data_IF_439647190145
#
_entry.id   IF_439647190145
#
_cell.length_a   1.000
_cell.length_b   1.000
_cell.length_c   1.000
_cell.angle_alpha   90.00
_cell.angle_beta   90.00
_cell.angle_gamma   90.00
#
_symmetry.space_group_name_H-M   'P 1'
#
loop_
_entity.id
_entity.type
_entity.pdbx_description
1 polymer ?
#
# COMPACT_ATOMS: atom_id res chain seq x y z
N UNK A 1 8.43 -17.29 -20.37
CA UNK A 1 7.92 -17.47 -18.97
C UNK A 1 9.15 -17.05 -18.65
N UNK A 2 8.48 -16.34 -17.47
CA UNK A 2 9.51 -15.54 -16.38
C UNK A 2 10.57 -16.20 -15.50
N UNK A 3 11.74 -16.10 -15.14
CA UNK A 3 11.97 -16.44 -13.79
C UNK A 3 11.28 -17.33 -12.87
N UNK A 4 10.45 -16.45 -12.31
CA UNK A 4 9.85 -16.97 -11.01
C UNK A 4 8.78 -17.85 -11.60
N UNK A 5 8.51 -17.82 -12.67
CA UNK A 5 7.11 -19.38 -13.36
C UNK A 5 8.03 -20.07 -13.36
N UNK A 6 9.29 -20.25 -13.56
CA UNK A 6 9.91 -21.64 -13.78
C UNK A 6 10.39 -21.98 -12.60
N UNK A 7 10.10 -20.97 -11.39
CA UNK A 7 10.82 -21.51 -10.18
C UNK A 7 9.37 -22.30 -9.23
N UNK A 8 8.53 -22.13 -10.62
CA UNK A 8 6.75 -23.00 -9.98
C UNK A 8 5.89 -21.62 -9.38
N UNK A 9 6.67 -20.51 -9.54
CA UNK A 9 5.29 -19.26 -8.39
C UNK A 9 4.40 -19.69 -9.62
N UNK A 10 3.04 -18.94 -8.83
CA UNK A 10 1.96 -18.48 -9.80
C UNK A 10 1.47 -17.27 -9.02
N UNK A 11 0.69 -16.66 -9.59
CA UNK A 11 -0.54 -15.90 -9.39
C UNK A 11 -1.74 -15.78 -9.72
N UNK A 12 -2.74 -15.71 -8.40
CA UNK A 12 -4.36 -16.09 -9.06
C UNK A 12 -5.03 -14.61 -8.10
N UNK A 13 -5.82 -14.33 -8.93
CA UNK A 13 -7.08 -13.43 -8.22
C UNK A 13 -7.87 -14.03 -7.83
N UNK A 14 -8.44 -14.10 -7.01
CA UNK A 14 -9.52 -14.42 -5.99
C UNK A 14 -10.63 -13.13 -6.08
N UNK A 15 -11.64 -13.34 -6.58
CA UNK A 15 -12.72 -12.42 -6.50
C UNK A 15 -13.52 -12.56 -4.90
N UNK A 16 -13.95 -11.57 -4.47
CA UNK A 16 -15.37 -11.44 -3.13
C UNK A 16 -15.95 -12.67 -3.43
N UNK A 17 -16.90 -13.04 -2.51
CA UNK A 17 -16.19 -13.22 -0.86
C UNK A 17 -14.87 -13.69 -0.65
N UNK A 18 -14.36 -13.32 0.05
CA UNK A 18 -13.02 -14.63 0.33
C UNK A 18 -12.88 -15.38 1.26
N UNK A 19 -12.80 -16.77 1.06
CA UNK A 19 -12.96 -17.98 2.25
C UNK A 19 -12.29 -17.62 3.57
N UNK A 20 -12.47 -17.92 4.82
CA UNK A 20 -11.82 -17.51 5.87
C UNK A 20 -10.14 -18.36 5.86
N UNK A 21 -10.33 -19.16 5.12
CA UNK A 21 -8.92 -19.96 5.35
C UNK A 21 -8.19 -18.62 4.72
N UNK A 22 -8.20 -18.64 3.28
CA UNK A 22 -7.80 -18.06 2.91
C UNK A 22 -7.08 -16.62 3.19
N UNK A 23 -8.33 -15.88 4.23
CA UNK A 23 -7.71 -14.54 5.26
C UNK A 23 -7.00 -14.85 6.01
N UNK A 24 -7.24 -16.06 6.54
CA UNK A 24 -5.74 -17.07 7.57
C UNK A 24 -4.72 -16.76 7.10
N UNK A 25 -4.48 -17.60 5.64
CA UNK A 25 -3.10 -16.91 5.25
C UNK A 25 -2.63 -15.96 4.47
N UNK A 26 -3.58 -14.70 4.62
CA UNK A 26 -3.18 -13.48 4.67
C UNK A 26 -2.59 -12.48 5.07
N UNK A 27 -3.44 -13.30 6.75
CA UNK A 27 -3.41 -12.64 8.31
C UNK A 27 -1.61 -12.84 8.39
N UNK A 28 -1.61 -14.19 8.04
CA UNK A 28 -0.01 -14.48 8.60
C UNK A 28 1.36 -13.90 7.35
N UNK A 29 0.59 -13.56 6.32
CA UNK A 29 1.68 -12.88 5.70
C UNK A 29 1.68 -11.67 6.45
N UNK A 30 0.61 -10.63 6.70
CA UNK A 30 0.73 -9.66 7.14
C UNK A 30 1.15 -9.34 8.78
N UNK A 31 0.85 -10.41 9.51
CA UNK A 31 1.37 -10.27 10.91
C UNK A 31 3.28 -10.90 10.69
N UNK A 32 3.83 -11.19 9.92
CA UNK A 32 4.64 -11.19 9.66
C UNK A 32 5.71 -10.10 8.91
N UNK A 33 4.66 -9.57 8.19
CA UNK A 33 5.13 -8.06 7.55
C UNK A 33 5.32 -7.25 8.87
N UNK A 34 4.59 -7.01 9.80
CA UNK A 34 4.31 -6.30 10.98
C UNK A 34 5.63 -6.41 11.71
N UNK A 35 6.17 -7.87 12.01
CA UNK A 35 7.59 -7.89 12.39
C UNK A 35 8.56 -7.23 12.07
N UNK A 36 8.54 -7.25 10.81
CA UNK A 36 9.60 -6.25 10.15
C UNK A 36 9.67 -4.38 10.69
N UNK A 37 11.25 -4.41 11.31
CA UNK A 37 11.58 -3.18 11.68
C UNK A 37 11.44 -1.98 11.17
N UNK A 38 10.22 -1.28 11.96
CA UNK A 38 9.99 -0.16 10.84
C UNK A 38 8.37 -0.68 10.17
N UNK A 39 8.08 -1.32 9.74
CA UNK A 39 6.31 -1.44 9.49
C UNK A 39 5.61 -1.45 10.93
N UNK A 40 4.03 -1.04 10.41
CA UNK A 40 3.53 -1.22 11.62
C UNK A 40 2.28 -0.53 10.84
N UNK A 41 0.57 -1.00 11.48
CA UNK A 41 -0.44 -0.87 10.97
C UNK A 41 -0.68 0.46 10.88
N UNK A 42 -1.35 1.18 9.89
CA UNK A 42 -2.11 2.87 10.05
C UNK A 42 -3.18 2.98 9.53
N UNK A 43 -4.07 3.89 9.84
CA UNK A 43 -5.05 4.20 9.12
C UNK A 43 -5.31 5.52 8.41
N UNK A 44 -6.47 5.62 7.98
CA UNK A 44 -7.14 7.21 7.28
C UNK A 44 -6.58 6.80 5.83
N UNK A 45 -5.02 7.00 5.28
CA UNK A 45 -4.97 7.61 3.97
C UNK A 45 -4.86 5.86 3.51
N UNK A 46 -4.49 5.04 4.05
CA UNK A 46 -3.93 3.45 3.77
C UNK A 46 -4.78 2.19 5.17
N UNK A 47 -5.09 1.46 4.40
CA UNK A 47 -5.83 0.42 5.25
C UNK A 47 -4.66 -0.48 6.06
N UNK A 48 -5.68 -0.71 6.81
CA UNK A 48 -5.42 -1.87 7.68
C UNK A 48 -5.26 -3.58 7.28
N UNK A 49 -4.75 -4.43 8.04
CA UNK A 49 -5.41 -5.70 7.73
C UNK A 49 -6.78 -5.98 9.03
N UNK A 50 -8.02 -6.00 8.00
CA UNK A 50 -9.47 -6.24 8.73
C UNK A 50 -9.79 -7.10 7.36
N UNK A 51 -10.39 -8.14 8.05
CA UNK A 51 -11.25 -9.43 7.54
C UNK A 51 -12.44 -8.99 6.76
N UNK A 52 -13.34 -7.96 7.39
CA UNK A 52 -14.30 -7.45 7.00
C UNK A 52 -14.06 -6.27 5.80
N UNK A 53 -12.73 -5.47 5.64
CA UNK A 53 -12.39 -4.73 4.64
C UNK A 53 -12.31 -5.70 3.34
N UNK A 54 -11.45 -6.77 3.50
CA UNK A 54 -10.63 -7.75 2.54
C UNK A 54 -11.37 -8.78 2.13
N UNK A 55 -12.32 -9.25 2.56
CA UNK A 55 -13.75 -10.39 2.23
C UNK A 55 -14.39 -9.46 0.96
N UNK A 56 -14.40 -8.15 0.85
CA UNK A 56 -15.38 -7.40 0.17
C UNK A 56 -14.64 -6.95 -1.12
N UNK A 57 -12.75 -7.24 -1.17
CA UNK A 57 -12.24 -6.80 -2.44
C UNK A 57 -11.57 -7.57 -2.76
N UNK A 58 -11.21 -7.37 -4.34
CA UNK A 58 -10.26 -8.62 -4.99
C UNK A 58 -9.16 -8.70 -4.49
N UNK A 59 -8.47 -9.87 -4.17
CA UNK A 59 -7.55 -9.96 -4.12
C UNK A 59 -6.20 -10.35 -4.93
N UNK A 60 -5.17 -10.22 -5.31
CA UNK A 60 -4.51 -10.96 -6.03
C UNK A 60 -3.23 -11.49 -5.03
N UNK A 61 -3.18 -12.86 -5.20
CA UNK A 61 -2.03 -13.81 -4.37
C UNK A 61 -1.13 -14.42 -4.87
N UNK A 62 0.20 -14.32 -4.40
CA UNK A 62 1.19 -15.34 -5.03
C UNK A 62 1.58 -16.57 -4.30
N UNK A 63 1.19 -17.44 -5.48
CA UNK A 63 1.74 -18.72 -4.35
C UNK A 63 3.03 -19.21 -5.18
N UNK A 64 3.81 -19.04 -4.01
CA UNK A 64 5.02 -20.40 -3.95
C UNK A 64 4.98 -21.97 -4.95
N UNK A 65 6.13 -22.52 -5.06
CA UNK A 65 5.92 -24.21 -6.05
C UNK A 65 5.19 -25.25 -5.02
N UNK A 66 5.13 -24.75 -3.59
CA UNK A 66 4.38 -25.84 -2.59
C UNK A 66 2.74 -25.32 -2.32
N UNK A 67 2.58 -24.50 -3.13
CA UNK A 67 0.84 -24.10 -3.40
C UNK A 67 0.76 -23.22 -2.01
N UNK A 68 1.69 -22.51 -1.04
CA UNK A 68 1.48 -21.85 0.21
C UNK A 68 1.29 -20.44 -0.10
N UNK A 69 0.42 -19.29 0.18
CA UNK A 69 0.26 -18.31 -0.20
C UNK A 69 1.07 -17.38 0.66
N UNK A 70 2.73 -16.36 -0.13
CA UNK A 70 3.54 -15.88 -0.17
C UNK A 70 3.68 -14.33 -0.22
N UNK A 71 2.89 -13.69 -0.73
CA UNK A 71 2.57 -12.10 -1.13
C UNK A 71 1.01 -11.91 -1.71
N UNK A 72 0.67 -11.13 -1.35
CA UNK A 72 -0.50 -10.54 -1.48
C UNK A 72 -0.81 -8.65 -1.90
N UNK A 73 -2.02 -8.48 -2.80
CA UNK A 73 -2.32 -6.84 -2.32
C UNK A 73 -3.52 -7.00 -3.14
N UNK A 74 -4.60 -6.37 -2.34
CA UNK A 74 -5.88 -6.69 -2.70
C UNK A 74 -6.05 -4.69 -4.10
N UNK A 75 -7.65 -5.25 -4.51
CA UNK A 75 -7.65 -4.09 -5.16
C UNK A 75 -8.58 -3.39 -4.44
N UNK A 76 -8.73 -1.87 -4.75
CA UNK A 76 -9.49 -1.00 -4.53
C UNK A 76 -10.29 -0.52 -5.25
N UNK A 77 -12.07 -0.74 -5.42
CA UNK A 77 -12.46 0.74 -5.94
C UNK A 77 -12.28 1.97 -6.28
N UNK A 78 -11.80 2.28 -7.84
CA UNK A 78 -11.87 3.84 -8.08
C UNK A 78 -13.20 4.36 -8.52
N UNK A 79 -13.32 5.73 -8.87
CA UNK A 79 -14.16 6.02 -9.02
C UNK A 79 -14.24 6.23 -10.90
N UNK A 80 -12.88 6.15 -11.21
CA UNK A 80 -12.75 6.13 -12.87
C UNK A 80 -12.74 4.48 -12.78
N UNK A 81 -14.00 3.52 -13.38
CA UNK A 81 -13.84 2.45 -13.98
C UNK A 81 -12.42 2.03 -14.55
N UNK A 82 -11.62 2.60 -15.59
CA UNK A 82 -10.59 2.68 -16.22
C UNK A 82 -9.52 2.42 -15.23
N UNK A 83 -9.69 2.45 -13.72
CA UNK A 83 -8.46 3.15 -13.06
C UNK A 83 -8.43 2.24 -12.25
N UNK A 84 -7.47 1.38 -12.52
CA UNK A 84 -7.20 0.37 -10.93
C UNK A 84 -6.37 0.54 -9.82
N UNK A 85 -6.53 0.68 -8.76
CA UNK A 85 -5.47 0.62 -7.58
C UNK A 85 -5.07 -0.04 -6.47
N UNK A 86 -4.21 -0.52 -5.70
CA UNK A 86 -4.00 -0.96 -4.78
C UNK A 86 -3.53 -0.17 -3.57
N UNK A 87 -4.07 -0.46 -2.07
CA UNK A 87 -4.13 -0.72 -0.94
C UNK A 87 -3.43 -1.23 -0.17
N UNK A 88 -3.39 -2.39 -0.02
CA UNK A 88 -2.33 -3.44 0.64
C UNK A 88 -1.55 -4.21 0.08
N UNK A 89 -0.25 -4.06 0.23
CA UNK A 89 0.48 -5.20 -0.13
C UNK A 89 1.72 -5.29 0.16
N UNK A 90 2.34 -7.03 0.56
CA UNK A 90 2.45 -7.72 1.20
C UNK A 90 3.08 -8.88 1.23
N UNK A 91 4.52 -9.04 1.79
CA UNK A 91 4.55 -10.67 1.43
C UNK A 91 5.30 -11.08 2.34
N UNK A 92 5.79 -12.27 2.35
CA UNK A 92 6.40 -12.99 3.63
C UNK A 92 7.55 -12.79 3.41
N UNK A 93 8.41 -13.12 4.72
CA UNK A 93 9.99 -12.86 5.09
C UNK A 93 10.46 -13.75 3.59
N UNK A 94 11.99 -14.12 3.89
CA UNK A 94 12.64 -14.77 3.24
C UNK A 94 12.18 -15.34 1.75
N UNK A 95 11.18 -14.44 1.26
CA UNK A 95 11.04 -15.01 -0.45
C UNK A 95 12.39 -14.31 -1.52
N UNK A 96 11.83 -15.16 -2.33
CA UNK A 96 12.65 -14.64 -3.82
C UNK A 96 12.83 -13.87 -4.34
N UNK A 97 14.29 -12.95 -4.34
CA UNK A 97 13.93 -11.28 -4.92
C UNK A 97 13.43 -11.22 -6.25
N UNK A 98 12.26 -10.10 -6.13
CA UNK A 98 11.69 -9.52 -7.57
C UNK A 98 10.32 -10.26 -7.08
N UNK A 99 9.42 -11.19 -6.25
CA UNK A 99 8.15 -11.66 -5.85
C UNK A 99 7.33 -10.63 -6.20
N UNK A 100 7.81 -9.29 -5.49
CA UNK A 100 6.75 -8.42 -5.52
C UNK A 100 6.52 -7.76 -6.54
N UNK A 101 7.48 -8.08 -7.58
CA UNK A 101 8.14 -7.02 -9.28
C UNK A 101 7.08 -8.30 -10.14
N UNK A 102 7.04 -9.21 -9.59
CA UNK A 102 6.27 -10.40 -10.65
C UNK A 102 5.26 -10.44 -10.00
N UNK A 103 4.54 -9.99 -8.93
CA UNK A 103 3.01 -9.86 -8.36
C UNK A 103 2.41 -8.81 -9.46
N UNK A 104 3.20 -7.62 -9.34
CA UNK A 104 2.76 -6.48 -10.03
C UNK A 104 2.72 -6.79 -11.57
N UNK A 105 3.75 -7.60 -11.91
CA UNK A 105 3.47 -7.58 -13.76
C UNK A 105 2.46 -8.73 -14.28
N UNK A 106 2.33 -9.49 -13.15
CA UNK A 106 0.80 -10.33 -13.24
C UNK A 106 -0.06 -9.63 -13.12
N UNK A 107 -0.17 -8.82 -12.07
CA UNK A 107 -1.60 -7.97 -12.06
C UNK A 107 -2.30 -7.17 -13.26
N UNK A 108 -0.81 -6.41 -13.81
CA UNK A 108 -0.99 -5.62 -15.06
C UNK A 108 -1.18 -6.30 -15.91
N UNK A 109 -0.78 -7.25 -16.72
CA UNK A 109 -1.31 -8.36 -17.76
C UNK A 109 -2.93 -8.51 -17.47
N UNK A 110 -3.22 -8.93 -15.96
CA UNK A 110 -4.71 -9.19 -16.00
C UNK A 110 -5.69 -8.29 -16.24
N UNK A 111 -5.10 -6.84 -15.19
CA UNK A 111 -5.84 -5.93 -15.41
C UNK A 111 -5.75 -4.61 -17.10
N UNK A 112 -4.83 -5.51 -17.72
CA UNK A 112 -4.88 -5.03 -18.73
C UNK A 112 -6.01 -5.68 -20.04
N UNK A 113 -6.12 -7.02 -19.61
CA UNK A 113 -6.69 -8.21 -20.37
C UNK A 113 -8.61 -8.09 -20.02
N UNK A 114 -8.89 -7.53 -18.97
CA UNK A 114 -9.63 -6.55 -18.21
C UNK A 114 -10.70 -5.64 -18.68
N UNK A 115 -9.61 -4.57 -19.68
CA UNK A 115 -9.78 -3.31 -20.03
C UNK A 115 -9.59 -2.11 -19.18
N UNK A 116 -8.88 -2.75 -18.41
CA UNK A 116 -8.21 -1.03 -17.49
C UNK A 116 -7.35 -0.34 -18.20
N UNK A 117 -7.32 1.42 -18.14
CA UNK A 117 -6.32 2.09 -19.23
C UNK A 117 -5.37 2.35 -18.49
N UNK A 118 -5.48 2.55 -17.17
CA UNK A 118 -4.13 3.18 -15.90
C UNK A 118 -4.49 2.34 -14.84
N UNK A 119 -3.10 2.12 -13.97
CA UNK A 119 -2.49 1.96 -12.84
C UNK A 119 -2.40 2.90 -11.85
N UNK A 120 -3.36 3.15 -11.02
CA UNK A 120 -2.79 3.92 -9.60
C UNK A 120 -1.68 3.00 -8.83
N UNK A 121 -0.44 3.47 -8.77
CA UNK A 121 0.07 3.00 -7.42
C UNK A 121 0.33 3.17 -6.06
N UNK A 122 -0.50 4.49 -6.00
CA UNK A 122 -1.07 5.10 -4.58
C UNK A 122 0.57 6.32 -4.86
N UNK A 123 -0.01 7.21 -3.60
CA UNK A 123 1.33 8.22 -3.34
C UNK A 123 2.22 7.49 -3.09
N UNK A 124 3.89 8.54 -3.78
CA UNK A 124 4.66 8.20 -3.20
C UNK A 124 5.19 9.26 -2.55
N UNK A 125 6.37 9.47 -1.44
CA UNK A 125 6.51 11.13 -0.94
C UNK A 125 7.37 11.72 -2.07
N UNK A 126 7.16 13.09 -1.17
CA UNK A 126 8.28 14.13 -2.26
C UNK A 126 10.05 13.43 -2.18
N UNK A 127 9.85 13.75 -3.46
CA UNK A 127 11.26 13.24 -3.63
C UNK A 127 12.66 14.45 -3.12
N UNK A 128 13.55 14.23 -2.78
CA UNK A 128 14.64 15.23 -2.38
C UNK A 128 15.29 16.35 -4.48
N UNK A 129 14.65 16.00 -5.40
CA UNK A 129 14.52 16.49 -6.51
C UNK A 129 13.19 17.15 -7.06
N UNK A 130 12.41 17.17 -6.09
CA UNK A 130 11.47 18.97 -6.91
C UNK A 130 12.17 19.92 -6.97
N UNK A 131 12.72 20.87 -7.67
CA UNK A 131 13.74 21.86 -7.90
C UNK A 131 13.48 22.24 -6.93
N UNK A 132 14.60 22.54 -6.03
CA UNK A 132 14.69 22.94 -5.03
C UNK A 132 14.71 24.81 -5.50
N UNK A 133 15.40 24.61 -6.83
CA UNK A 133 16.11 25.98 -7.39
C UNK A 133 14.04 27.13 -7.93
N UNK A 134 12.88 26.31 -7.47
CA UNK A 134 11.85 27.08 -7.96
C UNK A 134 11.07 27.09 -6.65
N UNK A 135 11.40 26.33 -5.69
CA UNK A 135 10.29 26.03 -4.31
C UNK A 135 10.43 27.08 -3.74
N UNK A 136 9.07 28.17 -3.68
CA UNK A 136 9.15 29.30 -2.61
C UNK A 136 9.20 28.74 -1.26
N UNK A 137 9.43 29.65 0.28
CA UNK A 137 9.91 29.83 0.75
C UNK A 137 9.18 28.82 1.71
N UNK A 138 7.75 28.83 1.43
CA UNK A 138 6.82 28.02 2.28
C UNK A 138 6.56 26.45 1.68
N UNK A 139 7.25 26.27 0.52
CA UNK A 139 7.59 24.96 -0.08
C UNK A 139 8.71 24.01 1.21
N UNK A 140 9.55 25.48 0.84
CA UNK A 140 10.39 24.58 1.84
C UNK A 140 10.68 24.06 3.33
N UNK A 141 9.46 24.98 4.18
CA UNK A 141 9.45 24.83 5.18
C UNK A 141 8.38 23.63 5.15
N UNK A 142 7.08 23.56 4.25
CA UNK A 142 6.06 22.68 4.13
C UNK A 142 7.20 20.85 4.18
N UNK A 143 7.80 21.54 2.83
CA UNK A 143 9.14 19.78 2.29
C UNK A 143 9.72 19.47 4.21
N UNK A 144 10.27 20.34 4.61
CA UNK A 144 11.28 20.11 5.85
C UNK A 144 10.40 19.48 7.25
N UNK A 145 9.19 20.11 6.77
CA UNK A 145 8.48 19.52 8.11
C UNK A 145 8.28 17.44 7.89
N UNK A 146 7.47 17.76 6.42
CA UNK A 146 7.13 16.48 5.29
C UNK A 146 8.29 15.47 5.87
N UNK A 147 9.58 16.24 5.52
CA UNK A 147 10.76 15.23 5.22
C UNK A 147 11.25 14.27 6.66
N UNK A 148 10.24 15.22 7.88
CA UNK A 148 10.43 14.76 9.28
C UNK A 148 9.98 14.05 9.89
N UNK A 149 8.69 14.14 9.46
CA UNK A 149 7.48 12.88 9.55
C UNK A 149 7.82 11.59 9.58
N UNK A 150 7.93 10.82 10.74
CA UNK A 150 8.40 9.66 10.73
C UNK A 150 6.96 8.41 10.25
N UNK A 151 5.88 9.38 10.31
CA UNK A 151 4.68 8.27 9.48
C UNK A 151 5.19 8.35 7.93
N UNK A 152 5.83 9.33 7.15
CA UNK A 152 6.08 9.29 5.96
C UNK A 152 7.28 8.50 5.75
N UNK A 153 6.54 7.62 4.60
CA UNK A 153 7.86 6.11 4.85
C UNK A 153 8.75 5.80 4.91
N UNK A 154 9.69 5.13 4.64
CA UNK A 154 10.90 4.98 3.99
C UNK A 154 11.22 5.20 2.29
N UNK A 155 11.32 6.51 2.08
CA UNK A 155 10.48 7.56 1.03
C UNK A 155 11.40 7.32 0.02
N UNK A 156 12.54 7.18 -0.16
CA UNK A 156 13.32 6.69 -0.91
C UNK A 156 12.98 5.12 -1.55
N UNK A 157 12.53 4.01 -0.72
CA UNK A 157 13.13 2.94 -1.54
C UNK A 157 11.43 2.40 -2.06
N UNK A 158 10.52 3.88 -1.73
CA UNK A 158 8.90 3.17 -2.13
C UNK A 158 9.23 3.99 -3.38
N UNK A 159 9.65 4.98 -3.14
CA UNK A 159 9.30 6.00 -4.51
C UNK A 159 10.31 4.78 -6.04
N UNK A 160 11.33 4.48 -5.23
CA UNK A 160 12.37 3.86 -6.45
C UNK A 160 11.70 2.43 -7.00
N UNK A 161 11.22 2.02 -6.05
CA UNK A 161 10.06 0.87 -6.40
C UNK A 161 8.95 1.11 -7.31
N UNK A 162 7.73 2.03 -7.37
CA UNK A 162 7.26 2.71 -7.95
C UNK A 162 7.91 2.88 -9.57
N UNK A 163 8.80 3.80 -9.41
CA UNK A 163 9.82 4.38 -10.67
C UNK A 163 10.35 3.15 -11.27
N UNK A 164 9.85 2.21 -11.38
CA UNK A 164 10.00 0.93 -12.16
C UNK A 164 8.92 0.92 -13.14
N UNK A 165 7.75 1.07 -12.75
CA UNK A 165 6.35 1.30 -13.40
C UNK A 165 5.74 2.52 -13.68
N UNK A 166 5.84 3.29 -13.26
CA UNK A 166 5.27 4.92 -13.09
C UNK A 166 5.94 5.36 -14.64
N UNK A 167 4.61 5.63 -15.07
CA UNK A 167 5.12 6.00 -16.57
C UNK A 167 4.85 8.06 -16.23
N UNK A 168 4.24 8.58 -15.02
CA UNK A 168 4.27 9.79 -14.92
C UNK A 168 3.48 10.29 -13.43
N UNK A 169 3.73 11.18 -12.51
CA UNK A 169 4.27 11.49 -11.66
C UNK A 169 2.89 12.38 -11.45
N UNK A 170 1.83 12.39 -10.62
CA UNK A 170 0.93 13.59 -10.38
C UNK A 170 0.99 14.11 -9.43
N UNK A 171 0.94 15.18 -9.07
CA UNK A 171 1.58 16.08 -7.76
C UNK A 171 0.10 16.10 -7.19
N UNK A 172 0.27 15.96 -5.61
CA UNK A 172 -1.06 15.91 -4.63
C UNK A 172 -0.79 17.32 -3.41
N UNK A 173 -1.23 17.57 -3.11
CA UNK A 173 -1.42 19.41 -2.55
C UNK A 173 -2.47 18.58 -1.11
N UNK A 174 -2.01 19.66 -0.23
CA UNK A 174 -2.25 19.66 1.29
C UNK A 174 -3.19 21.10 1.25
N UNK A 175 -4.10 21.16 1.23
CA UNK A 175 -4.65 22.68 1.27
C UNK A 175 -5.01 23.47 2.76
N UNK A 176 -5.04 24.15 3.18
CA UNK A 176 -4.96 25.30 4.72
C UNK A 176 -5.28 26.06 4.08
N UNK A 177 -5.59 27.10 5.41
CA UNK A 177 -5.62 28.28 5.50
C UNK A 177 -4.95 29.96 5.47
N UNK A 178 -4.07 29.17 6.61
CA UNK A 178 -3.06 29.90 6.82
C UNK A 178 -1.92 28.93 7.61
N UNK A 179 -0.58 30.21 6.74
CA UNK A 179 0.74 29.05 7.50
C UNK A 179 0.92 28.57 9.00
N UNK A 180 0.40 29.35 9.82
CA UNK A 180 0.32 29.21 11.29
C UNK A 180 -0.62 28.00 11.32
N UNK A 181 -1.28 27.44 10.29
CA UNK A 181 -1.75 26.15 10.41
C UNK A 181 -1.04 24.79 10.10
N UNK A 182 0.09 24.86 9.46
CA UNK A 182 1.22 23.60 9.63
C UNK A 182 1.42 22.48 10.67
N UNK A 183 1.80 23.19 11.41
CA UNK A 183 2.17 22.41 12.64
C UNK A 183 0.85 21.68 13.36
N UNK A 184 -0.16 22.31 13.41
CA UNK A 184 -1.54 21.90 13.64
C UNK A 184 -2.02 20.83 12.35
N UNK A 185 -2.04 21.08 11.18
CA UNK A 185 -2.31 20.25 10.10
C UNK A 185 -1.24 19.01 10.27
N UNK A 186 -0.37 19.01 10.69
CA UNK A 186 1.02 17.97 10.85
C UNK A 186 0.76 17.26 11.98
N UNK A 187 -0.01 17.66 13.18
CA UNK A 187 -0.43 16.81 14.21
C UNK A 187 -1.62 16.36 14.15
N UNK A 188 -2.46 16.82 13.43
CA UNK A 188 -4.18 16.18 12.82
C UNK A 188 -3.72 14.98 11.77
N UNK A 189 -3.08 15.20 10.87
CA UNK A 189 -2.06 14.04 10.06
C UNK A 189 -1.63 12.96 10.53
N UNK A 190 -0.49 13.05 11.83
CA UNK A 190 -0.36 12.22 12.50
C UNK A 190 -1.34 11.30 13.34
N UNK A 191 -2.02 12.32 13.84
CA UNK A 191 -3.22 11.53 14.67
C UNK A 191 -3.82 10.98 13.94
N UNK A 192 -4.70 11.07 12.91
CA UNK A 192 -5.54 10.41 12.22
C UNK A 192 -5.06 9.31 11.64
N UNK A 193 -3.73 8.76 11.21
CA UNK A 193 -2.99 8.11 10.16
C UNK A 193 -2.42 7.14 11.58
N UNK A 194 -1.83 7.57 12.46
CA UNK A 194 -1.39 6.22 13.80
C UNK A 194 -2.35 6.00 14.57
N UNK A 195 -2.25 4.48 14.31
CA UNK A 195 -3.01 3.27 15.52
C UNK A 195 -1.99 3.90 16.57
N UNK A 196 -3.08 4.10 18.10
CA UNK A 196 -2.55 3.91 18.95
C UNK A 196 -2.17 2.30 19.67
N UNK A 197 -0.97 2.33 20.24
CA UNK A 197 -0.46 0.86 20.83
C UNK A 197 -2.03 0.18 21.42
N UNK A 198 -2.81 0.51 22.08
CA UNK A 198 -4.17 -0.28 22.65
C UNK A 198 -4.93 -0.05 21.78
N UNK A 199 -5.54 0.09 20.65
CA UNK A 199 -6.58 -0.47 19.35
C UNK A 199 -5.67 -1.48 18.77
N UNK A 200 -4.31 -1.97 19.10
CA UNK A 200 -4.84 -3.09 18.99
C UNK A 200 -4.99 -4.70 19.02
N UNK A 201 -5.16 -4.58 20.36
CA UNK A 201 -6.11 -5.50 21.03
C UNK A 201 -7.65 -5.76 21.45
N UNK A 202 -8.42 -4.58 20.24
CA UNK A 202 -9.86 -4.93 20.88
C UNK A 202 -10.44 -6.15 20.24
N UNK A 203 -10.66 -7.27 20.67
CA UNK A 203 -11.57 -7.87 19.81
C UNK A 203 -12.99 -7.03 19.66
N UNK A 204 -13.31 -6.37 18.57
CA UNK A 204 -14.78 -5.64 18.28
C UNK A 204 -15.97 -7.12 19.09
N UNK A 205 -16.43 -6.36 20.43
CA UNK A 205 -17.78 -7.05 20.85
C UNK A 205 -18.59 -7.43 19.59
N UNK A 206 -19.36 -8.47 19.97
CA UNK A 206 -20.11 -8.76 18.84
C UNK A 206 -21.21 -7.43 19.51
N UNK A 207 -22.17 -7.03 18.22
CA UNK A 207 -23.12 -6.26 18.77
C UNK A 207 -24.18 -7.86 18.36
N UNK A 208 -24.24 -8.44 19.23
CA UNK A 208 -25.73 -9.45 19.09
C UNK A 208 -26.95 -8.41 19.77
N UNK A 209 -27.89 -8.76 19.61
CA UNK A 209 -29.30 -8.15 19.87
C UNK A 209 -29.48 -6.53 19.42
#
# INVERSE_FOLDING_TARGET
ANRLDRLGYRVERIDPPLADALLADLKRISDHWLEIPGHRERQFTLGRFEPSYLKTTPVYVAFDRAGNAVAFLNLVPSYDPALATVDLMRRAPDQVNGLMDYLFAKVFLDLKSRGFRSFSLGMAPLSDRADASEASPDERVVYWVLKRMPFLFRADSLRRFKAKYADSWTPRYAVFQSRLDLPRLALALRRVSEIRSGDVRAPHLSEAA
#
